data_IF_359141100997
#
_entry.id   IF_359141100997
#
_cell.length_a   1.000
_cell.length_b   1.000
_cell.length_c   1.000
_cell.angle_alpha   90.00
_cell.angle_beta   90.00
_cell.angle_gamma   90.00
#
_symmetry.space_group_name_H-M   'P 1'
#
loop_
_entity.id
_entity.type
_entity.pdbx_description
1 polymer ?
#
# COMPACT_ATOMS: atom_id res chain seq x y z
N UNK A 1 22.34 -27.54 -14.48
CA UNK A 1 21.12 -27.61 -14.05
C UNK A 1 21.07 -25.83 -14.72
N UNK A 2 20.87 -25.90 -16.03
CA UNK A 2 20.65 -23.90 -16.29
C UNK A 2 19.10 -23.58 -15.43
N UNK A 3 19.64 -22.39 -14.15
CA UNK A 3 18.87 -21.10 -13.93
C UNK A 3 17.81 -21.05 -15.00
N UNK A 4 16.69 -21.29 -14.97
CA UNK A 4 15.97 -20.76 -15.81
C UNK A 4 15.39 -19.63 -15.47
N UNK A 5 16.19 -18.25 -16.60
CA UNK A 5 16.05 -17.01 -15.87
C UNK A 5 14.37 -16.89 -16.44
N UNK A 6 14.00 -16.41 -14.89
CA UNK A 6 12.44 -16.00 -14.70
C UNK A 6 11.76 -14.54 -15.72
N UNK A 7 11.10 -15.18 -16.56
CA UNK A 7 10.80 -14.32 -18.16
C UNK A 7 9.55 -13.15 -17.34
N UNK A 8 10.32 -12.35 -17.15
CA UNK A 8 8.75 -10.85 -16.05
C UNK A 8 8.44 -10.33 -17.61
N UNK A 9 8.87 -10.47 -18.85
CA UNK A 9 8.11 -9.75 -19.94
C UNK A 9 6.73 -10.82 -20.09
N UNK A 10 6.81 -12.08 -19.85
CA UNK A 10 5.81 -13.09 -20.26
C UNK A 10 4.96 -12.44 -19.17
N UNK A 11 5.46 -12.41 -17.58
CA UNK A 11 4.53 -12.59 -16.33
C UNK A 11 3.55 -10.66 -16.80
N UNK A 12 4.43 -10.36 -17.28
CA UNK A 12 3.33 -8.62 -17.55
C UNK A 12 2.62 -9.17 -18.38
N UNK A 13 2.70 -9.65 -19.12
CA UNK A 13 2.22 -9.47 -20.44
C UNK A 13 0.48 -10.48 -20.08
N UNK A 14 1.15 -11.91 -18.78
CA UNK A 14 -0.35 -12.61 -18.50
C UNK A 14 -0.99 -11.28 -17.49
N UNK A 15 -0.58 -10.47 -16.82
CA UNK A 15 -0.92 -9.57 -16.26
C UNK A 15 -1.83 -8.80 -16.64
N UNK A 16 -2.10 -8.33 -17.72
CA UNK A 16 -2.42 -7.17 -18.47
C UNK A 16 -3.79 -7.98 -19.30
N UNK A 17 -3.84 -9.25 -19.34
CA UNK A 17 -4.69 -10.39 -20.08
C UNK A 17 -5.65 -10.56 -19.17
N UNK A 18 -4.69 -10.83 -18.13
CA UNK A 18 -6.10 -11.47 -16.94
C UNK A 18 -6.33 -10.96 -15.85
N UNK A 19 -5.87 -9.32 -15.73
CA UNK A 19 -6.25 -8.43 -14.79
C UNK A 19 -6.38 -6.67 -15.48
N UNK A 20 -7.51 -6.74 -15.87
CA UNK A 20 -8.48 -5.49 -17.15
C UNK A 20 -8.65 -4.32 -16.24
N UNK A 21 -8.87 -4.54 -15.04
CA UNK A 21 -9.58 -3.33 -14.09
C UNK A 21 -8.41 -2.34 -13.59
N UNK A 22 -7.44 -2.84 -13.79
CA UNK A 22 -5.94 -2.12 -13.07
C UNK A 22 -5.81 -0.25 -13.81
N UNK A 23 -6.27 -0.49 -15.31
CA UNK A 23 -5.86 0.74 -15.74
C UNK A 23 -7.12 2.31 -15.63
N UNK A 24 -8.46 1.57 -14.77
CA UNK A 24 -9.15 2.70 -14.65
C UNK A 24 -8.76 3.18 -13.20
N UNK A 25 -8.62 2.12 -12.15
CA UNK A 25 -7.63 2.97 -10.84
C UNK A 25 -6.37 3.75 -11.15
N UNK A 26 -5.79 3.15 -12.24
CA UNK A 26 -4.54 4.04 -12.43
C UNK A 26 -4.73 5.44 -12.71
N UNK A 27 -5.95 5.43 -13.72
CA UNK A 27 -6.58 6.86 -14.18
C UNK A 27 -6.80 7.78 -12.99
N UNK A 28 -7.55 6.75 -11.66
CA UNK A 28 -8.29 7.49 -10.60
C UNK A 28 -7.24 8.18 -10.00
N UNK A 29 -6.26 7.53 -9.73
CA UNK A 29 -5.13 7.73 -9.14
C UNK A 29 -3.91 8.60 -9.65
N UNK A 30 -3.49 8.37 -10.48
CA UNK A 30 -3.54 9.63 -11.71
C UNK A 30 -4.14 11.10 -11.43
N UNK A 31 -4.81 11.12 -11.71
CA UNK A 31 -5.79 11.95 -11.87
C UNK A 31 -6.24 12.86 -10.59
N UNK A 32 -5.96 12.52 -9.55
CA UNK A 32 -5.76 12.75 -8.00
C UNK A 32 -4.65 13.04 -7.67
N UNK A 33 -3.56 12.33 -7.96
CA UNK A 33 -1.66 12.53 -7.69
C UNK A 33 -1.47 13.67 -8.46
N UNK A 34 -2.09 14.13 -9.91
CA UNK A 34 -1.04 15.21 -10.38
C UNK A 34 -2.14 16.71 -10.15
N UNK A 35 -3.26 16.81 -9.74
CA UNK A 35 -3.50 18.00 -9.85
C UNK A 35 -4.32 18.11 -8.36
N UNK A 36 -3.44 18.91 -7.45
CA UNK A 36 -4.04 18.61 -5.87
C UNK A 36 -5.48 19.80 -5.72
N UNK A 37 -5.63 20.62 -6.82
CA UNK A 37 -6.75 21.79 -6.73
C UNK A 37 -7.82 21.14 -8.01
N UNK A 38 -8.18 19.87 -8.60
CA UNK A 38 -9.05 19.41 -9.54
C UNK A 38 -10.01 18.68 -8.71
N UNK A 39 -9.51 18.15 -7.19
CA UNK A 39 -10.06 16.83 -6.58
C UNK A 39 -11.45 16.97 -6.37
N UNK A 40 -12.16 18.66 -5.73
CA UNK A 40 -13.44 18.16 -5.05
C UNK A 40 -14.64 17.58 -6.16
N UNK A 41 -14.67 18.29 -7.10
CA UNK A 41 -15.62 17.47 -8.19
C UNK A 41 -15.22 15.99 -8.44
N UNK A 42 -14.11 15.74 -8.88
CA UNK A 42 -13.73 14.23 -9.23
C UNK A 42 -13.98 13.21 -8.22
N UNK A 43 -14.07 13.56 -6.56
CA UNK A 43 -14.47 12.56 -5.75
C UNK A 43 -15.88 12.86 -5.35
N UNK A 44 -16.45 13.74 -5.31
CA UNK A 44 -17.87 13.85 -5.84
C UNK A 44 -18.41 13.55 -6.50
N UNK A 45 -18.19 13.43 -7.55
CA UNK A 45 -18.83 12.67 -8.97
C UNK A 45 -18.60 11.09 -8.89
N UNK A 46 -16.97 10.96 -8.28
CA UNK A 46 -17.01 8.86 -8.01
C UNK A 46 -18.38 9.06 -6.91
N UNK A 47 -18.23 9.71 -6.12
CA UNK A 47 -19.06 9.63 -4.54
C UNK A 47 -20.92 9.19 -5.45
N UNK A 48 -20.99 10.00 -5.97
CA UNK A 48 -22.69 10.00 -6.88
C UNK A 48 -22.76 9.37 -7.74
N UNK A 49 -21.60 8.24 -8.43
CA UNK A 49 -21.72 7.90 -9.20
C UNK A 49 -21.71 6.16 -8.34
N UNK A 50 -20.93 6.17 -7.30
CA UNK A 50 -21.48 4.56 -6.56
C UNK A 50 -22.11 5.01 -4.85
N UNK A 51 -23.45 4.43 -5.41
CA UNK A 51 -24.20 4.70 -4.14
C UNK A 51 -23.79 3.80 -3.02
N UNK A 52 -22.99 2.56 -3.23
CA UNK A 52 -22.21 1.80 -2.18
C UNK A 52 -21.02 2.27 -1.15
N UNK A 53 -20.29 3.41 -2.39
CA UNK A 53 -19.40 4.29 -1.57
C UNK A 53 -19.87 5.22 -0.98
N UNK A 54 -21.04 6.02 -1.41
CA UNK A 54 -21.22 7.17 -0.52
C UNK A 54 -21.61 6.55 0.65
N UNK A 55 -22.39 5.65 0.54
CA UNK A 55 -23.07 5.17 1.91
C UNK A 55 -21.83 5.00 3.04
N UNK A 56 -20.97 4.11 2.59
CA UNK A 56 -20.02 3.94 3.53
C UNK A 56 -19.04 4.75 3.85
N UNK A 57 -18.92 6.40 2.84
CA UNK A 57 -18.17 7.58 3.24
C UNK A 57 -19.06 7.89 4.17
N UNK A 58 -20.33 8.45 3.96
CA UNK A 58 -21.41 8.65 5.05
C UNK A 58 -21.23 7.74 6.49
N UNK A 59 -21.26 6.85 6.48
CA UNK A 59 -21.44 5.91 8.01
C UNK A 59 -20.49 6.45 8.47
N UNK A 60 -18.89 6.89 7.94
CA UNK A 60 -17.74 6.97 8.45
C UNK A 60 -17.88 8.29 8.80
N UNK A 61 -18.16 9.18 8.18
CA UNK A 61 -18.03 10.84 8.45
C UNK A 61 -19.37 10.32 10.02
N UNK A 62 -19.94 9.86 10.09
CA UNK A 62 -21.04 9.45 11.23
C UNK A 62 -20.69 9.22 11.95
N UNK A 63 -19.21 8.21 12.69
CA UNK A 63 -18.95 8.49 13.56
C UNK A 63 -18.81 8.93 15.12
N UNK A 64 -18.46 8.99 16.03
CA UNK A 64 -18.60 9.39 17.22
C UNK A 64 -17.21 10.48 17.05
N UNK A 65 -16.16 9.60 16.78
CA UNK A 65 -14.79 10.19 16.42
C UNK A 65 -15.29 11.47 15.33
N UNK A 66 -15.29 11.54 14.09
CA UNK A 66 -15.52 12.50 13.19
C UNK A 66 -16.35 13.10 13.29
N UNK A 67 -17.72 13.16 13.70
CA UNK A 67 -19.24 13.96 13.78
C UNK A 67 -18.58 14.35 14.91
N UNK A 68 -18.52 13.80 16.27
CA UNK A 68 -18.68 14.36 17.51
C UNK A 68 -20.26 14.76 18.18
N UNK A 69 -20.33 15.79 18.38
CA UNK A 69 -22.01 16.03 18.47
C UNK A 69 -22.58 16.89 17.51
N UNK A 70 -21.76 17.25 16.98
CA UNK A 70 -22.73 17.85 15.54
C UNK A 70 -23.98 17.02 14.81
N UNK A 71 -24.53 17.08 13.76
CA UNK A 71 -25.75 16.56 13.76
C UNK A 71 -25.20 16.12 12.26
N UNK A 72 -26.16 15.15 12.26
CA UNK A 72 -25.94 13.88 11.53
C UNK A 72 -25.39 14.16 9.88
N UNK A 73 -24.60 13.21 9.35
CA UNK A 73 -24.00 14.23 8.21
C UNK A 73 -24.87 12.98 7.01
N UNK A 74 -25.57 14.31 6.19
CA UNK A 74 -26.38 13.56 5.29
C UNK A 74 -26.14 12.79 3.44
N UNK A 75 -25.11 14.05 3.32
CA UNK A 75 -24.78 14.12 1.70
C UNK A 75 -22.93 13.98 1.73
N UNK A 76 -22.92 13.77 0.46
CA UNK A 76 -21.19 13.45 0.20
C UNK A 76 -20.88 15.00 0.25
N UNK A 77 -20.99 16.16 0.23
CA UNK A 77 -20.25 17.54 0.75
C UNK A 77 -20.05 17.68 1.83
N UNK A 78 -21.38 17.55 2.30
CA UNK A 78 -21.37 17.49 4.20
C UNK A 78 -19.91 16.08 4.66
N UNK A 79 -20.28 15.12 3.99
CA UNK A 79 -18.84 13.80 4.21
C UNK A 79 -17.77 14.25 4.00
N UNK A 80 -17.41 15.32 2.73
CA UNK A 80 -16.20 15.66 2.63
C UNK A 80 -15.70 16.94 3.25
N UNK A 81 -16.88 18.03 4.18
CA UNK A 81 -16.17 19.02 5.19
C UNK A 81 -16.14 18.57 6.15
N UNK A 82 -16.39 17.18 6.98
CA UNK A 82 -16.25 16.56 7.75
C UNK A 82 -15.08 15.28 7.93
N UNK A 83 -14.62 15.07 6.80
CA UNK A 83 -14.25 14.06 6.77
C UNK A 83 -12.32 14.28 6.49
N UNK A 84 -12.63 15.39 5.41
CA UNK A 84 -11.56 16.15 4.86
C UNK A 84 -11.43 15.65 3.62
N UNK A 85 -10.93 16.21 2.48
CA UNK A 85 -10.74 15.82 0.99
C UNK A 85 -10.22 14.73 0.74
N UNK A 86 -9.01 14.46 1.68
CA UNK A 86 -7.82 13.81 1.52
C UNK A 86 -8.02 12.54 2.33
N UNK A 87 -8.70 12.27 3.56
CA UNK A 87 -9.52 10.93 3.83
C UNK A 87 -10.39 10.54 2.80
N UNK A 88 -11.37 11.11 2.29
CA UNK A 88 -12.22 10.33 0.97
C UNK A 88 -11.66 10.11 -0.24
N UNK A 89 -10.38 10.68 -0.49
CA UNK A 89 -9.81 10.31 -1.78
C UNK A 89 -8.93 8.76 -1.36
N UNK A 90 -9.00 8.83 -0.39
CA UNK A 90 -7.99 7.56 0.61
C UNK A 90 -9.16 6.71 0.47
N UNK A 91 -10.21 6.45 0.71
CA UNK A 91 -11.59 5.83 1.00
C UNK A 91 -11.64 5.31 -0.39
N UNK A 92 -11.66 6.16 -1.71
CA UNK A 92 -12.48 5.82 -3.01
C UNK A 92 -11.20 4.86 -3.84
N UNK A 93 -9.46 5.27 -3.58
CA UNK A 93 -8.74 4.42 -3.77
C UNK A 93 -8.91 3.41 -3.00
N UNK A 94 -8.54 2.88 -1.90
CA UNK A 94 -8.99 1.99 -0.73
C UNK A 94 -9.75 1.00 -1.29
N UNK A 95 -10.79 1.43 -1.70
CA UNK A 95 -11.89 0.53 -2.13
C UNK A 95 -12.15 0.12 -3.61
N UNK A 96 -11.53 0.90 -4.49
CA UNK A 96 -11.57 0.90 -5.98
C UNK A 96 -10.51 -0.64 -5.84
N UNK A 97 -9.42 -0.77 -5.30
CA UNK A 97 -7.92 -1.41 -5.14
C UNK A 97 -9.18 -2.74 -4.51
N UNK A 98 -9.77 -2.88 -3.54
CA UNK A 98 -10.24 -3.97 -2.90
C UNK A 98 -11.83 -4.62 -3.72
N UNK A 99 -11.93 -3.99 -4.97
CA UNK A 99 -12.88 -4.31 -5.85
C UNK A 99 -12.14 -5.15 -7.01
N UNK A 100 -10.72 -5.03 -7.07
CA UNK A 100 -10.22 -5.51 -8.23
C UNK A 100 -9.64 -7.42 -7.86
N UNK A 101 -9.37 -7.04 -6.03
CA UNK A 101 -9.09 -8.11 -5.26
C UNK A 101 -10.25 -9.29 -4.88
N UNK A 102 -11.43 -8.81 -5.05
CA UNK A 102 -12.81 -9.45 -4.51
C UNK A 102 -12.89 -10.78 -5.70
N UNK A 103 -12.68 -11.78 -5.06
CA UNK A 103 -13.07 -12.86 -6.00
C UNK A 103 -12.92 -14.56 -5.41
N UNK A 104 -13.38 -15.40 -5.47
CA UNK A 104 -13.17 -16.71 -4.76
C UNK A 104 -11.59 -17.08 -4.75
N UNK A 105 -11.33 -16.40 -2.99
CA UNK A 105 -9.86 -17.37 -2.88
C UNK A 105 -10.46 -18.37 -2.39
N UNK A 106 -9.36 -19.64 -2.63
CA UNK A 106 -9.51 -20.89 -1.63
C UNK A 106 -8.65 -20.71 -0.69
N UNK A 107 -9.24 -20.49 0.73
CA UNK A 107 -9.15 -20.25 2.20
C UNK A 107 -8.07 -22.03 2.31
N UNK A 108 -6.90 -21.17 2.86
CA UNK A 108 -6.79 -21.53 3.66
C UNK A 108 -5.10 -20.77 3.98
N UNK A 109 -4.37 -20.28 3.40
CA UNK A 109 -2.70 -19.90 3.68
C UNK A 109 -2.63 -18.61 3.63
N UNK A 110 -3.05 -18.01 2.53
CA UNK A 110 -3.07 -16.53 2.49
C UNK A 110 -4.15 -15.51 2.28
N UNK A 111 -4.43 -14.58 2.79
CA UNK A 111 -5.16 -13.51 2.35
C UNK A 111 -5.23 -12.81 1.69
N UNK A 112 -5.13 -12.07 1.12
CA UNK A 112 -5.39 -10.28 -0.02
C UNK A 112 -6.34 -9.49 0.70
N UNK A 113 -6.94 -9.74 1.70
CA UNK A 113 -7.00 -9.05 2.77
C UNK A 113 -6.55 -8.23 3.57
N UNK A 114 -5.91 -9.21 4.17
CA UNK A 114 -4.62 -9.14 5.21
C UNK A 114 -3.53 -8.30 4.48
N UNK A 115 -3.37 -8.70 3.44
CA UNK A 115 -1.90 -7.52 2.48
C UNK A 115 -2.67 -6.81 2.32
N UNK A 116 -4.09 -6.40 1.92
CA UNK A 116 -4.38 -5.05 1.86
C UNK A 116 -4.48 -4.46 3.07
N UNK A 117 -4.87 -4.42 4.25
CA UNK A 117 -4.65 -4.30 5.30
C UNK A 117 -3.39 -3.59 5.74
N UNK A 118 -2.27 -4.49 5.24
CA UNK A 118 -0.72 -4.11 5.68
C UNK A 118 -0.31 -3.22 4.80
N UNK A 119 -1.29 -3.27 3.35
CA UNK A 119 -0.38 -2.01 2.61
C UNK A 119 -1.18 -0.22 2.45
N UNK A 120 -2.51 -0.47 3.43
CA UNK A 120 -2.81 0.63 4.38
C UNK A 120 -2.38 0.94 5.24
N UNK A 121 -1.84 -0.25 6.16
CA UNK A 121 -0.91 0.45 7.81
C UNK A 121 0.19 0.79 7.11
N UNK A 122 0.90 0.62 5.78
CA UNK A 122 1.99 1.39 5.43
C UNK A 122 1.68 2.27 4.77
N UNK A 123 0.70 2.61 4.12
CA UNK A 123 0.17 4.31 3.64
C UNK A 123 0.19 5.09 4.73
N UNK A 124 -0.14 4.85 5.64
CA UNK A 124 -0.70 5.56 6.97
C UNK A 124 0.68 5.87 7.63
N UNK A 125 1.32 5.00 8.21
CA UNK A 125 2.53 5.00 8.56
C UNK A 125 3.67 5.92 7.77
N UNK A 126 3.91 5.77 6.40
CA UNK A 126 4.34 6.74 5.13
C UNK A 126 4.10 7.89 5.37
N UNK A 127 3.01 8.27 5.61
CA UNK A 127 2.53 9.75 5.50
C UNK A 127 2.70 10.74 6.89
N UNK A 128 2.20 9.42 8.00
CA UNK A 128 2.82 10.24 9.24
C UNK A 128 4.22 10.20 10.03
N UNK A 129 5.27 9.48 9.13
CA UNK A 129 6.61 9.47 9.42
C UNK A 129 7.05 10.79 8.58
N UNK A 130 6.58 10.74 7.14
CA UNK A 130 6.45 11.81 6.28
C UNK A 130 6.45 13.68 6.84
N UNK A 131 5.30 13.67 7.49
CA UNK A 131 4.42 14.42 8.20
C UNK A 131 5.59 15.45 9.86
N UNK A 132 6.22 13.98 10.35
CA UNK A 132 6.53 14.02 11.40
C UNK A 132 8.06 14.75 11.15
N UNK A 133 8.63 14.32 9.79
CA UNK A 133 9.86 15.02 9.39
C UNK A 133 9.34 16.50 8.66
N UNK A 134 8.42 16.69 9.28
CA UNK A 134 8.54 18.66 7.95
C UNK A 134 7.85 18.28 6.92
N UNK A 135 8.26 16.85 6.34
CA UNK A 135 7.89 16.77 4.43
C UNK A 135 7.08 17.14 3.71
N UNK A 136 6.73 17.89 2.86
CA UNK A 136 5.80 18.51 2.24
C UNK A 136 5.03 17.82 1.17
N UNK A 137 6.14 16.58 1.26
CA UNK A 137 5.00 15.28 0.89
C UNK A 137 4.64 13.86 0.91
N UNK A 138 3.96 14.31 1.87
CA UNK A 138 3.25 13.03 3.10
C UNK A 138 2.31 12.36 2.07
N UNK A 139 1.32 13.27 1.63
CA UNK A 139 0.46 12.58 0.42
C UNK A 139 1.04 11.74 -0.50
N UNK A 140 2.29 12.17 -1.21
CA UNK A 140 3.06 11.36 -2.47
C UNK A 140 3.59 10.02 -1.32
N UNK A 141 3.77 10.25 0.03
CA UNK A 141 4.36 9.23 0.67
C UNK A 141 3.31 8.24 1.55
N UNK A 142 2.45 8.71 1.53
CA UNK A 142 1.12 7.61 1.75
C UNK A 142 0.69 6.17 0.19
N UNK A 143 0.64 7.09 -0.85
CA UNK A 143 0.34 6.37 -2.38
C UNK A 143 1.55 5.51 -1.81
N UNK A 144 2.84 6.04 -1.77
CA UNK A 144 3.71 5.05 -2.11
C UNK A 144 3.77 3.89 -1.53
N UNK A 145 3.67 4.03 -0.40
CA UNK A 145 3.20 2.94 0.74
C UNK A 145 2.46 2.03 0.66
N UNK A 146 0.92 2.62 -0.19
CA UNK A 146 -0.31 1.91 -0.67
C UNK A 146 0.14 0.96 -1.51
N UNK A 147 0.78 1.33 -2.37
CA UNK A 147 1.10 0.35 -3.73
C UNK A 147 2.46 -0.38 -3.38
N UNK A 148 3.49 -0.09 -2.48
CA UNK A 148 4.28 -0.64 -2.18
C UNK A 148 4.86 -1.84 -2.57
N UNK A 149 3.86 -2.86 -2.31
CA UNK A 149 3.26 -4.48 -2.62
C UNK A 149 2.44 -5.08 -3.95
N UNK A 150 2.68 -3.85 -4.36
CA UNK A 150 1.23 -4.42 -5.23
C UNK A 150 2.11 -5.38 -6.61
N UNK A 151 3.24 -5.80 -6.47
CA UNK A 151 4.07 -7.15 -7.25
C UNK A 151 3.26 -8.68 -6.23
N UNK A 152 3.05 -8.45 -4.97
CA UNK A 152 2.63 -9.33 -4.36
C UNK A 152 1.06 -9.83 -4.55
N UNK A 153 0.56 -8.77 -4.88
CA UNK A 153 -1.06 -8.88 -5.31
C UNK A 153 -0.79 -9.55 -6.69
N UNK A 154 0.03 -9.27 -8.23
CA UNK A 154 0.64 -9.60 -9.10
C UNK A 154 0.68 -11.03 -8.76
N UNK A 155 1.76 -11.37 -8.05
CA UNK A 155 2.34 -13.09 -8.18
C UNK A 155 1.16 -13.67 -7.43
N UNK A 156 0.36 -13.24 -6.79
CA UNK A 156 -0.99 -14.00 -6.01
C UNK A 156 -2.15 -14.97 -7.34
N UNK A 157 -1.95 -13.41 -8.06
CA UNK A 157 -3.04 -13.65 -9.17
C UNK A 157 -2.45 -14.87 -10.60
N UNK A 158 -0.78 -14.19 -10.30
CA UNK A 158 -0.53 -15.52 -11.35
C UNK A 158 -0.40 -17.00 -11.01
N UNK A 159 0.17 -16.83 -9.97
CA UNK A 159 -0.53 -18.42 -9.19
C UNK A 159 -1.78 -19.20 -9.72
N UNK A 160 -2.86 -17.97 -9.48
CA UNK A 160 -4.24 -18.56 -9.73
C UNK A 160 -4.18 -18.66 -11.23
N UNK A 161 -3.59 -17.78 -12.14
CA UNK A 161 -3.92 -18.37 -13.29
C UNK A 161 -2.99 -19.36 -14.11
N UNK A 162 -1.88 -19.68 -13.80
CA UNK A 162 -1.06 -20.38 -14.25
C UNK A 162 -1.08 -21.85 -13.28
N UNK A 163 -2.03 -21.74 -12.60
CA UNK A 163 -2.06 -23.10 -11.44
C UNK A 163 -0.99 -23.64 -10.67
N UNK A 164 -0.11 -22.73 -10.22
CA UNK A 164 0.95 -22.81 -9.29
C UNK A 164 1.03 -22.65 -7.96
N UNK A 165 2.05 -22.75 -6.98
CA UNK A 165 1.96 -22.30 -5.87
C UNK A 165 3.10 -21.34 -5.12
N UNK A 166 3.90 -20.84 -5.89
CA UNK A 166 5.57 -20.39 -5.80
C UNK A 166 5.02 -19.12 -4.96
N UNK A 167 3.91 -18.02 -4.81
CA UNK A 167 3.37 -17.22 -3.98
C UNK A 167 3.37 -17.89 -2.75
N UNK A 168 2.78 -19.25 -2.50
CA UNK A 168 2.36 -19.68 -1.13
C UNK A 168 3.06 -20.15 -0.43
N UNK A 169 4.34 -20.73 -1.60
CA UNK A 169 5.79 -21.55 -0.81
C UNK A 169 6.74 -20.33 -0.44
N UNK A 170 6.40 -19.48 -0.73
CA UNK A 170 7.45 -17.85 -0.52
C UNK A 170 7.14 -17.82 0.64
N UNK A 171 5.70 -17.44 1.02
CA UNK A 171 5.25 -16.78 2.22
C UNK A 171 5.26 -18.28 3.63
N UNK A 172 5.37 -19.53 3.23
CA UNK A 172 5.79 -20.94 4.26
C UNK A 172 7.29 -20.95 4.41
N UNK A 173 7.93 -20.44 3.29
CA UNK A 173 9.59 -20.48 3.36
C UNK A 173 10.03 -19.53 4.25
N UNK A 174 9.31 -18.36 4.09
CA UNK A 174 9.09 -16.84 5.24
C UNK A 174 8.63 -17.17 6.69
N UNK A 175 7.83 -17.85 7.22
CA UNK A 175 7.27 -18.30 8.21
C UNK A 175 8.55 -19.39 8.60
N UNK A 176 8.42 -20.43 7.94
CA UNK A 176 9.45 -21.52 8.33
C UNK A 176 10.93 -21.34 8.77
N UNK A 177 11.74 -20.22 8.00
CA UNK A 177 12.75 -19.65 7.78
C UNK A 177 13.09 -18.35 9.14
N UNK A 178 11.68 -17.60 9.43
CA UNK A 178 11.69 -16.69 9.79
C UNK A 178 12.42 -15.18 9.54
N UNK A 179 12.55 -14.82 7.90
CA UNK A 179 12.75 -14.00 6.88
C UNK A 179 11.54 -13.43 6.49
N UNK A 180 12.12 -12.33 6.05
CA UNK A 180 10.88 -11.79 5.17
C UNK A 180 11.10 -12.18 3.91
N UNK A 181 9.90 -11.94 3.05
CA UNK A 181 9.29 -12.30 1.84
C UNK A 181 10.20 -12.27 0.80
N UNK A 182 11.06 -10.86 0.91
CA UNK A 182 11.76 -11.13 -0.21
C UNK A 182 13.02 -11.84 -0.12
N UNK A 183 13.15 -12.60 1.01
CA UNK A 183 14.47 -13.15 1.27
C UNK A 183 13.84 -14.37 0.47
N UNK A 184 12.54 -15.10 0.89
CA UNK A 184 12.56 -16.52 0.17
C UNK A 184 12.09 -16.55 -1.23
N UNK A 185 11.81 -15.34 -1.64
CA UNK A 185 11.88 -15.44 -3.17
C UNK A 185 13.45 -15.42 -3.56
N UNK A 186 14.06 -14.99 -3.15
CA UNK A 186 15.20 -15.43 -3.51
C UNK A 186 15.89 -16.58 -3.48
N UNK A 187 15.40 -17.27 -2.48
CA UNK A 187 16.23 -18.72 -1.98
C UNK A 187 15.37 -19.63 -3.06
N UNK A 188 14.08 -19.86 -3.35
CA UNK A 188 13.25 -20.44 -3.72
C UNK A 188 13.52 -19.86 -5.36
N UNK A 189 14.26 -18.92 -5.44
CA UNK A 189 14.35 -18.26 -7.08
C UNK A 189 13.17 -17.84 -8.05
N UNK A 190 12.15 -17.53 -7.07
CA UNK A 190 11.09 -17.19 -7.86
C UNK A 190 10.67 -15.30 -8.62
N UNK A 191 9.71 -15.11 -8.87
CA UNK A 191 9.21 -14.29 -9.40
C UNK A 191 9.98 -13.24 -7.92
N UNK A 192 10.41 -12.07 -8.04
CA UNK A 192 10.70 -11.26 -7.27
C UNK A 192 9.94 -9.86 -7.30
N UNK A 193 8.66 -9.79 -6.37
CA UNK A 193 7.32 -8.90 -5.93
C UNK A 193 7.95 -7.41 -6.52
N UNK A 194 9.24 -7.26 -5.50
CA UNK A 194 9.68 -5.81 -5.92
C UNK A 194 9.99 -5.21 -7.46
N UNK A 195 10.33 -6.02 -8.65
CA UNK A 195 10.64 -6.33 -9.88
C UNK A 195 9.67 -5.94 -10.42
N UNK A 196 8.70 -7.41 -10.16
CA UNK A 196 7.44 -7.69 -10.73
C UNK A 196 6.41 -6.00 -10.77
N UNK A 197 6.24 -5.59 -9.35
CA UNK A 197 5.06 -4.48 -9.38
C UNK A 197 5.96 -3.12 -9.78
N UNK A 198 7.41 -2.87 -9.61
CA UNK A 198 7.99 -1.83 -10.63
C UNK A 198 7.67 -1.59 -12.42
N UNK A 199 7.45 -3.20 -12.96
CA UNK A 199 7.56 -3.12 -14.28
C UNK A 199 5.99 -2.62 -14.56
N UNK A 200 4.81 -3.21 -13.63
CA UNK A 200 3.71 -3.10 -13.31
C UNK A 200 3.47 -1.60 -13.41
N UNK A 201 4.32 -0.69 -12.54
CA UNK A 201 3.87 0.44 -12.21
C UNK A 201 4.44 1.11 -13.38
N UNK A 202 5.27 1.07 -13.88
CA UNK A 202 6.27 1.63 -15.58
C UNK A 202 5.31 1.07 -16.34
N UNK A 203 4.79 0.11 -16.85
CA UNK A 203 3.49 0.06 -18.20
C UNK A 203 2.28 0.50 -17.78
N UNK A 204 2.14 1.28 -16.47
CA UNK A 204 0.95 2.23 -16.39
C UNK A 204 0.71 3.49 -16.26
N UNK A 205 2.46 4.06 -16.03
CA UNK A 205 3.11 5.05 -16.17
C UNK A 205 2.63 5.85 -15.26
N UNK A 206 2.89 5.45 -14.48
CA UNK A 206 3.01 5.38 -12.43
C UNK A 206 4.57 6.60 -12.50
N UNK A 207 4.11 7.21 -11.20
CA UNK A 207 5.61 9.01 -11.27
C UNK A 207 6.55 7.82 -11.14
N UNK A 208 7.80 8.33 -11.56
CA UNK A 208 9.10 7.92 -10.95
C UNK A 208 9.28 7.47 -9.62
N UNK A 209 8.54 8.55 -8.72
CA UNK A 209 8.36 8.04 -7.34
C UNK A 209 7.81 6.66 -6.75
N UNK A 210 6.47 6.53 -7.53
CA UNK A 210 6.12 5.26 -7.17
C UNK A 210 6.89 4.00 -7.67
N UNK A 211 7.22 3.96 -9.10
CA UNK A 211 8.39 2.96 -9.57
C UNK A 211 9.61 3.01 -8.33
N UNK A 212 10.12 4.00 -7.90
CA UNK A 212 11.40 3.93 -7.49
C UNK A 212 11.00 3.24 -6.36
N UNK A 213 10.07 3.48 -5.60
CA UNK A 213 9.71 2.91 -4.27
C UNK A 213 9.22 1.72 -4.08
N UNK A 214 8.44 1.11 -5.56
CA UNK A 214 8.04 -0.31 -5.18
C UNK A 214 9.57 -0.76 -5.73
N UNK A 215 10.37 -0.42 -6.55
CA UNK A 215 11.88 -1.18 -7.39
C UNK A 215 12.42 -1.70 -6.14
N UNK A 216 12.70 -0.43 -4.80
CA UNK A 216 13.72 -0.28 -4.08
C UNK A 216 13.78 -0.13 -2.84
N UNK A 217 12.34 -0.61 -2.40
CA UNK A 217 12.10 -0.45 -0.73
C UNK A 217 12.34 -1.78 -0.20
N UNK A 218 13.10 -2.93 -0.59
CA UNK A 218 14.09 -3.48 0.29
C UNK A 218 15.55 -3.45 0.40
N UNK A 219 16.34 -2.10 -0.37
CA UNK A 219 17.31 -2.14 -0.42
C UNK A 219 17.95 -0.46 0.42
N UNK A 220 17.98 -0.82 1.31
CA UNK A 220 18.26 0.36 2.29
C UNK A 220 19.65 1.15 2.32
N UNK A 221 20.82 0.35 1.24
CA UNK A 221 21.87 1.46 1.09
C UNK A 221 21.21 2.35 -0.41
N UNK A 222 21.20 3.94 -0.37
CA UNK A 222 20.95 4.19 -1.70
C UNK A 222 22.23 4.14 -2.66
N UNK A 223 23.40 4.08 -2.57
CA UNK A 223 24.01 3.97 -3.22
C UNK A 223 23.88 2.32 -4.52
N UNK A 224 23.01 1.84 -3.86
CA UNK A 224 22.41 0.42 -5.03
C UNK A 224 21.05 0.78 -5.74
N UNK A 225 20.66 1.72 -4.95
CA UNK A 225 19.37 2.32 -5.89
C UNK A 225 19.47 3.16 -6.82
N UNK A 226 19.74 1.74 -8.27
CA UNK A 226 20.40 2.56 -9.72
C UNK A 226 19.23 3.24 -10.27
N UNK A 227 19.19 4.34 -10.88
CA UNK A 227 18.74 5.19 -11.40
C UNK A 227 17.33 6.05 -10.64
N UNK A 228 17.78 5.86 -9.62
CA UNK A 228 17.10 7.06 -8.35
C UNK A 228 18.43 8.25 -8.05
N UNK A 229 17.58 9.15 -8.89
CA UNK A 229 18.62 10.42 -9.06
C UNK A 229 18.14 11.66 -7.34
N UNK A 230 17.49 11.78 -7.08
CA UNK A 230 16.36 12.75 -6.36
C UNK A 230 17.04 12.35 -5.02
N UNK A 231 17.28 13.42 -3.95
CA UNK A 231 17.53 13.23 -2.74
C UNK A 231 15.89 12.73 -2.22
N UNK A 232 14.78 13.49 -2.45
CA UNK A 232 13.31 13.22 -1.90
C UNK A 232 13.33 11.66 -2.52
N UNK A 233 13.35 11.32 -3.72
CA UNK A 233 13.31 9.87 -4.37
C UNK A 233 13.88 8.76 -3.33
N UNK A 234 15.13 9.01 -2.96
CA UNK A 234 15.88 8.10 -1.61
C UNK A 234 15.14 8.07 -0.20
N UNK A 235 15.00 9.08 -0.15
CA UNK A 235 13.78 9.60 1.31
C UNK A 235 12.56 8.89 1.47
N UNK A 236 11.60 8.74 0.15
CA UNK A 236 10.45 8.85 0.30
C UNK A 236 10.96 6.54 0.19
N UNK A 237 11.50 6.48 -0.41
CA UNK A 237 12.44 4.81 0.16
C UNK A 237 12.40 4.18 1.15
N UNK A 238 13.50 5.18 2.02
CA UNK A 238 13.74 5.39 3.38
C UNK A 238 12.93 5.31 4.40
N UNK A 239 11.62 6.23 4.04
CA UNK A 239 10.33 6.25 4.96
C UNK A 239 9.73 4.97 4.56
N UNK A 240 9.41 4.39 3.57
CA UNK A 240 8.91 3.30 3.01
C UNK A 240 9.09 1.89 3.09
N UNK A 241 10.67 2.12 3.83
CA UNK A 241 11.35 1.24 4.15
C UNK A 241 11.12 0.89 5.83
N UNK A 242 11.01 2.20 6.48
CA UNK A 242 11.14 2.29 8.28
C UNK A 242 9.29 1.98 8.49
N UNK A 243 8.48 2.60 7.35
CA UNK A 243 6.84 2.09 7.64
C UNK A 243 6.37 0.78 7.71
N UNK A 244 6.91 0.11 6.59
CA UNK A 244 7.05 -1.06 6.50
C UNK A 244 7.16 -2.22 7.22
N UNK A 245 8.52 -1.56 8.10
CA UNK A 245 9.36 -2.60 8.89
C UNK A 245 7.99 -2.40 10.57
N UNK A 246 7.68 -1.00 10.47
CA UNK A 246 6.87 -0.68 11.80
C UNK A 246 5.29 -1.49 11.63
N UNK A 247 4.62 -1.67 10.41
CA UNK A 247 3.85 -1.98 10.28
C UNK A 247 4.08 -3.59 10.32
N UNK A 248 4.55 -4.44 9.91
CA UNK A 248 4.71 -5.80 10.21
C UNK A 248 5.18 -5.80 11.61
N UNK A 249 5.85 -5.22 12.44
CA UNK A 249 6.37 -5.19 14.01
C UNK A 249 4.82 -4.95 15.00
N UNK A 250 4.44 -4.02 14.22
CA UNK A 250 2.80 -4.02 15.04
C UNK A 250 2.16 -4.84 14.70
N UNK A 251 2.20 -5.97 14.08
CA UNK A 251 1.17 -6.67 13.18
C UNK A 251 -0.30 -6.56 12.52
N UNK A 252 0.14 -5.66 11.55
CA UNK A 252 -1.11 -4.86 11.40
C UNK A 252 -1.35 -5.61 9.77
N UNK A 253 -2.59 -6.43 9.71
CA UNK A 253 -2.39 -7.09 8.52
C UNK A 253 -1.33 -7.85 8.55
N UNK A 254 -1.27 -8.28 7.15
CA UNK A 254 -0.51 -9.43 6.98
C UNK A 254 0.23 -9.91 5.43
N UNK A 255 1.72 -9.31 5.45
CA UNK A 255 2.71 -9.12 4.54
C UNK A 255 2.75 -10.34 3.68
N UNK A 256 2.46 -11.41 3.90
CA UNK A 256 3.22 -12.94 3.34
C UNK A 256 4.24 -13.22 4.42
N UNK A 257 4.70 -12.49 5.33
CA UNK A 257 5.86 -12.94 6.52
C UNK A 257 5.68 -12.42 8.08
N UNK A 258 6.45 -12.64 9.14
CA UNK A 258 6.05 -12.21 10.50
C UNK A 258 7.46 -11.71 10.69
N UNK A 259 8.12 -11.73 10.19
CA UNK A 259 9.86 -11.30 10.76
C UNK A 259 10.38 -10.31 9.97
N UNK A 260 10.23 -9.27 10.13
CA UNK A 260 10.55 -8.10 9.33
C UNK A 260 12.12 -7.45 9.53
N UNK A 261 12.89 -7.10 8.58
CA UNK A 261 14.20 -6.42 8.87
C UNK A 261 13.87 -5.65 9.62
N UNK A 262 14.75 -5.10 10.94
CA UNK A 262 14.59 -3.85 11.48
C UNK A 262 15.73 -2.82 10.58
N UNK A 263 15.19 -1.50 11.01
CA UNK A 263 16.13 -0.84 9.75
C UNK A 263 17.16 -0.54 10.43
N UNK A 264 18.31 0.15 9.49
CA UNK A 264 19.66 0.06 10.13
C UNK A 264 19.54 1.75 10.60
N UNK A 265 20.77 1.80 11.63
CA UNK A 265 20.96 3.06 12.74
C UNK A 265 21.50 4.12 11.17
N UNK A 266 22.05 3.41 10.26
CA UNK A 266 22.53 4.75 9.09
C UNK A 266 21.15 5.14 8.10
N UNK A 267 20.33 4.28 7.60
CA UNK A 267 18.90 4.41 7.06
C UNK A 267 17.92 5.68 8.39
N UNK A 268 18.06 5.27 10.01
CA UNK A 268 17.57 6.35 10.74
C UNK A 268 18.26 7.46 10.54
N UNK A 269 19.57 7.79 10.56
CA UNK A 269 20.37 8.84 10.76
C UNK A 269 19.98 9.20 9.29
N UNK A 270 19.77 9.14 7.98
CA UNK A 270 19.51 9.83 6.94
C UNK A 270 17.97 10.43 7.09
N UNK A 271 16.82 10.05 8.11
CA UNK A 271 15.70 10.40 8.22
C UNK A 271 16.18 11.30 9.43
N UNK A 272 17.73 11.61 9.80
CA UNK A 272 16.99 12.49 10.46
C UNK A 272 16.61 11.65 12.47
N UNK A 273 16.57 10.47 12.24
CA UNK A 273 16.04 9.81 13.67
C UNK A 273 16.47 9.51 14.43
N UNK A 274 16.64 10.65 15.89
CA UNK A 274 17.46 10.08 16.72
C UNK A 274 16.42 8.66 17.81
N UNK A 275 17.32 7.95 18.89
CA UNK A 275 16.41 6.98 19.75
C UNK A 275 14.82 7.26 19.90
N UNK A 276 15.18 8.67 20.55
CA UNK A 276 14.08 9.29 21.21
C UNK A 276 12.66 9.62 20.76
N UNK A 277 13.61 10.55 19.08
CA UNK A 277 12.34 10.52 18.16
C UNK A 277 11.67 9.29 17.41
N UNK A 278 12.47 8.39 17.27
CA UNK A 278 11.98 6.51 17.06
C UNK A 278 10.38 6.70 18.02
N UNK A 279 11.19 6.58 19.15
CA UNK A 279 10.44 5.76 20.31
C UNK A 279 8.83 6.62 20.19
N UNK A 280 9.12 7.97 20.09
CA UNK A 280 7.75 8.95 20.11
C UNK A 280 7.17 8.07 18.53
N UNK A 281 7.87 8.67 17.50
CA UNK A 281 7.05 8.00 15.86
C UNK A 281 6.44 6.83 15.98
N UNK A 282 7.05 6.30 16.79
CA UNK A 282 6.10 4.79 16.76
C UNK A 282 5.33 4.41 17.71
N UNK A 283 4.77 5.38 18.40
CA UNK A 283 3.59 5.69 19.12
C UNK A 283 2.65 6.18 17.99
N UNK A 284 2.90 7.15 17.46
CA UNK A 284 2.49 7.54 16.61
C UNK A 284 1.60 7.30 15.37
N UNK A 285 2.42 6.54 15.07
CA UNK A 285 2.48 5.11 13.62
C UNK A 285 0.86 4.00 14.42
N UNK A 286 1.51 3.64 16.10
CA UNK A 286 0.70 2.91 16.50
C UNK A 286 -0.77 3.51 17.03
N UNK A 287 -0.75 4.84 16.67
CA UNK A 287 -2.59 5.39 17.51
C UNK A 287 -2.74 5.44 15.35
N UNK A 288 -2.01 6.11 14.54
CA UNK A 288 -2.37 6.12 13.10
C UNK A 288 -2.93 4.45 12.75
N UNK A 289 -2.47 3.52 13.00
CA UNK A 289 -2.70 2.17 12.57
C UNK A 289 -3.77 1.81 13.18
N UNK A 290 -3.91 1.60 14.57
CA UNK A 290 -5.46 1.68 15.42
C UNK A 290 -7.12 2.34 14.70
N UNK A 291 -6.57 3.86 14.24
CA UNK A 291 -7.90 4.63 13.62
C UNK A 291 -7.80 3.75 12.09
N UNK A 292 -6.70 3.25 11.89
CA UNK A 292 -7.02 2.49 9.80
C UNK A 292 -7.55 1.06 10.59
N UNK A 293 -7.70 0.86 11.68
CA UNK A 293 -8.36 -0.20 11.82
C UNK A 293 -9.60 -0.18 11.97
N UNK A 294 -10.31 0.78 12.99
CA UNK A 294 -11.45 1.18 12.89
C UNK A 294 -12.31 2.10 11.70
N UNK A 295 -11.09 2.22 10.82
CA UNK A 295 -11.98 2.68 9.47
C UNK A 295 -12.05 2.00 8.40
N UNK A 296 -11.34 0.41 8.66
CA UNK A 296 -11.42 -0.93 7.61
C UNK A 296 -12.53 -1.85 8.16
N UNK A 297 -12.63 -2.10 9.46
CA UNK A 297 -13.78 -2.38 10.26
C UNK A 297 -15.11 -2.19 9.68
N UNK A 298 -15.56 -0.50 9.36
CA UNK A 298 -16.45 0.19 9.07
C UNK A 298 -16.48 0.01 7.83
N UNK A 299 -15.60 -0.30 6.75
CA UNK A 299 -15.82 -0.55 5.47
C UNK A 299 -16.91 -2.20 5.06
N UNK A 300 -15.94 -3.25 6.25
CA UNK A 300 -16.83 -4.43 6.19
C UNK A 300 -17.60 -4.97 6.81
N UNK A 301 -18.11 -4.30 7.77
CA UNK A 301 -19.47 -4.35 8.36
C UNK A 301 -20.74 -3.73 7.72
N UNK A 302 -20.28 -3.34 6.33
CA UNK A 302 -21.68 -3.32 5.25
C UNK A 302 -21.73 -4.12 4.32
N UNK A 303 -21.02 -5.63 4.69
CA UNK A 303 -21.48 -6.55 4.12
C UNK A 303 -22.45 -7.36 4.30
N UNK A 304 -23.85 -7.34 3.94
CA UNK A 304 -24.88 -8.13 4.09
C UNK A 304 -26.13 -7.66 3.21
#
# INVERSE_FOLDING_TARGET
>A
MESSSINYEYLVGQIQRNLPTLPTIVNELTNVLQNPDASTFAVEDVMTADQSMTMKILRVANTSFYRGGRERVTDANEAIGTLGFEKIRNVVLTTSVFKMFSGPSAEQKFSLEGLWKHCLGVASASRCIANFLGKSWSERAYTCGLVHDIGKVARFKLDESEETEDFITDSQTSLDKKINFYKSELINQSPRHDYLGYLICKNWGLSSFVEGVVRWHHEPQPERRQKVTSTEAHELIDVVILANWAVNDQKFGFSGHESPDKPSDALLARLNLNPGQTDHLYKDIQNELKMTEDFCDLLDSGGV
#
